data_IF_776856909853
#
_entry.id   IF_776856909853
#
_cell.length_a   1.000
_cell.length_b   1.000
_cell.length_c   1.000
_cell.angle_alpha   90.00
_cell.angle_beta   90.00
_cell.angle_gamma   90.00
#
_symmetry.space_group_name_H-M   'P 1'
#
loop_
_entity.id
_entity.type
_entity.pdbx_description
1 polymer ?
#
# COMPACT_ATOMS: atom_id res chain seq x y z
N UNK A 1 10.17 -48.69 -24.11
CA UNK A 1 10.22 -48.56 -22.69
C UNK A 1 10.21 -46.70 -22.22
N UNK A 2 8.77 -46.40 -22.06
CA UNK A 2 8.72 -44.87 -22.00
C UNK A 2 8.82 -44.67 -19.77
N UNK A 3 9.69 -43.81 -20.05
CA UNK A 3 10.55 -43.74 -18.77
C UNK A 3 9.24 -42.26 -18.17
N UNK A 4 9.05 -42.81 -17.31
CA UNK A 4 7.21 -41.87 -16.48
C UNK A 4 8.25 -41.20 -16.07
N UNK A 5 7.99 -39.57 -15.59
CA UNK A 5 8.82 -38.66 -14.88
C UNK A 5 8.23 -38.72 -13.62
N UNK A 6 9.32 -38.73 -12.48
CA UNK A 6 9.24 -39.20 -10.83
C UNK A 6 7.72 -38.08 -10.88
N UNK A 7 6.65 -38.44 -9.60
CA UNK A 7 5.73 -37.67 -9.03
C UNK A 7 6.72 -36.54 -8.35
N UNK A 8 5.66 -35.44 -8.71
CA UNK A 8 5.48 -34.27 -7.96
C UNK A 8 5.86 -34.30 -6.34
N UNK A 9 7.20 -34.47 -5.22
CA UNK A 9 7.17 -34.28 -4.11
C UNK A 9 5.74 -33.35 -3.50
N UNK A 10 4.86 -33.76 -2.83
CA UNK A 10 3.89 -33.19 -2.07
C UNK A 10 4.68 -31.71 -1.17
N UNK A 11 4.89 -30.64 -1.71
CA UNK A 11 5.59 -29.26 -0.92
C UNK A 11 4.58 -29.49 0.12
N UNK A 12 5.41 -29.40 1.40
CA UNK A 12 5.68 -28.89 2.53
C UNK A 12 4.74 -28.20 2.58
N UNK A 13 3.03 -28.44 2.84
CA UNK A 13 1.97 -27.40 2.75
C UNK A 13 2.47 -26.86 4.03
N UNK A 14 3.01 -25.85 4.40
CA UNK A 14 3.21 -24.92 5.74
C UNK A 14 2.23 -24.47 6.63
N UNK A 15 1.63 -24.22 7.56
CA UNK A 15 0.37 -23.68 8.08
C UNK A 15 -0.01 -22.68 7.16
N UNK A 16 1.05 -21.77 6.92
CA UNK A 16 0.33 -20.46 6.15
C UNK A 16 0.17 -20.11 4.67
N UNK A 17 0.22 -21.57 4.37
CA UNK A 17 -0.27 -21.91 3.03
C UNK A 17 -2.06 -21.84 3.38
N UNK A 18 -1.87 -22.15 4.28
CA UNK A 18 -3.73 -22.49 4.62
C UNK A 18 -4.56 -21.74 5.43
N UNK A 19 -3.90 -20.41 5.40
CA UNK A 19 -4.30 -18.81 6.07
C UNK A 19 -4.85 -18.22 4.72
N UNK A 20 -6.38 -17.53 4.30
CA UNK A 20 -6.41 -16.72 3.67
C UNK A 20 -5.46 -15.77 3.33
N UNK A 21 -4.59 -15.89 2.18
CA UNK A 21 -3.59 -15.00 1.18
C UNK A 21 -3.75 -13.12 2.29
N UNK A 22 -3.45 -12.15 2.32
CA UNK A 22 -3.43 -11.32 2.55
C UNK A 22 -3.93 -10.39 1.77
N UNK A 23 -2.98 -10.70 -0.27
CA UNK A 23 -2.79 -10.60 -1.08
C UNK A 23 -4.48 -10.66 -1.80
N UNK A 24 -5.34 -11.81 -1.02
CA UNK A 24 -6.56 -12.05 -1.93
C UNK A 24 -7.53 -10.31 -1.22
N UNK A 25 -7.14 -9.47 -0.38
CA UNK A 25 -7.99 -8.19 -0.63
C UNK A 25 -7.50 -7.07 -1.63
N UNK A 26 -6.63 -7.27 -2.47
CA UNK A 26 -5.84 -6.79 -3.20
C UNK A 26 -7.34 -6.28 -4.71
N UNK A 27 -7.20 -7.32 -4.88
CA UNK A 27 -8.84 -7.26 -6.16
C UNK A 27 -9.84 -6.37 -5.34
N UNK A 28 -10.27 -7.04 -4.31
CA UNK A 28 -11.49 -6.21 -3.33
C UNK A 28 -11.13 -4.41 -3.29
N UNK A 29 -9.94 -4.18 -3.08
CA UNK A 29 -9.20 -3.03 -2.97
C UNK A 29 -9.07 -2.01 -3.81
N UNK A 30 -8.93 -2.61 -4.92
CA UNK A 30 -8.98 -2.08 -6.60
C UNK A 30 -10.28 -1.82 -7.00
N UNK A 31 -11.39 -3.13 -6.85
CA UNK A 31 -12.19 -2.72 -7.50
C UNK A 31 -13.19 -1.40 -6.29
N UNK A 32 -13.00 -1.37 -4.72
CA UNK A 32 -13.29 -0.31 -3.78
C UNK A 32 -12.96 1.12 -4.91
N UNK A 33 -11.82 1.00 -5.07
CA UNK A 33 -10.76 2.28 -5.55
C UNK A 33 -11.67 3.04 -6.97
N UNK A 34 -11.50 1.91 -7.96
CA UNK A 34 -12.39 2.17 -9.35
C UNK A 34 -13.75 2.73 -8.77
N UNK A 35 -14.37 2.13 -8.03
CA UNK A 35 -15.74 2.59 -8.24
C UNK A 35 -15.99 3.98 -7.24
N UNK A 36 -15.09 4.34 -6.27
CA UNK A 36 -14.68 5.62 -6.03
C UNK A 36 -14.75 6.72 -6.77
N UNK A 37 -13.44 6.36 -7.60
CA UNK A 37 -13.39 7.61 -8.79
C UNK A 37 -14.51 7.32 -10.12
N UNK A 38 -15.31 6.07 -9.98
CA UNK A 38 -16.18 6.64 -11.00
C UNK A 38 -17.50 7.67 -10.73
N UNK A 39 -17.44 7.08 -9.13
CA UNK A 39 -18.08 7.69 -8.14
C UNK A 39 -17.98 9.80 -7.69
N UNK A 40 -16.60 10.23 -8.11
CA UNK A 40 -16.08 11.10 -8.16
C UNK A 40 -16.22 12.01 -9.64
N UNK A 41 -15.93 11.12 -10.13
CA UNK A 41 -16.04 11.30 -11.93
C UNK A 41 -17.03 11.71 -12.35
N UNK A 42 -18.48 10.98 -11.33
CA UNK A 42 -20.29 11.29 -12.27
C UNK A 42 -20.57 12.86 -11.50
N UNK A 43 -20.12 13.19 -9.83
CA UNK A 43 -19.54 14.25 -9.16
C UNK A 43 -19.32 15.73 -9.78
N UNK A 44 -18.03 15.40 -10.59
CA UNK A 44 -17.22 16.27 -11.10
C UNK A 44 -18.13 16.81 -12.69
N UNK A 45 -18.81 15.80 -13.77
CA UNK A 45 -19.37 16.20 -14.28
C UNK A 45 -20.96 16.60 -13.88
N UNK A 46 -21.55 15.92 -12.90
CA UNK A 46 -22.77 16.67 -13.28
C UNK A 46 -22.20 18.56 -12.30
N UNK A 47 -21.02 18.75 -11.76
CA UNK A 47 -20.72 20.11 -11.29
C UNK A 47 -20.59 20.96 -13.21
N UNK A 48 -20.33 20.58 -13.64
CA UNK A 48 -19.66 21.43 -15.05
C UNK A 48 -20.72 21.36 -15.90
N UNK A 49 -22.01 20.23 -16.03
CA UNK A 49 -23.22 19.67 -16.96
C UNK A 49 -23.97 20.52 -16.17
N UNK A 50 -24.32 20.24 -15.04
CA UNK A 50 -25.92 20.74 -14.62
C UNK A 50 -25.84 22.01 -13.78
N UNK A 51 -25.45 22.36 -13.32
CA UNK A 51 -25.77 23.97 -12.74
C UNK A 51 -25.19 25.50 -13.05
N UNK A 52 -23.86 25.41 -13.54
CA UNK A 52 -23.76 26.45 -14.29
C UNK A 52 -24.62 26.85 -15.44
N UNK A 53 -24.87 25.91 -16.31
CA UNK A 53 -25.31 25.90 -17.80
C UNK A 53 -27.01 26.41 -17.20
N UNK A 54 -27.45 26.15 -15.96
CA UNK A 54 -28.87 26.67 -15.98
C UNK A 54 -28.93 28.27 -15.33
N UNK A 55 -28.09 28.29 -14.69
CA UNK A 55 -27.47 29.52 -13.75
C UNK A 55 -27.00 30.73 -14.71
N UNK A 56 -26.21 30.73 -16.03
CA UNK A 56 -25.90 31.81 -16.71
C UNK A 56 -27.21 32.51 -16.89
N UNK A 57 -28.16 32.15 -16.64
CA UNK A 57 -29.07 33.66 -17.36
C UNK A 57 -29.82 34.39 -16.33
N UNK A 58 -29.24 34.08 -14.92
CA UNK A 58 -29.88 34.77 -13.53
C UNK A 58 -28.60 35.50 -12.94
N UNK A 59 -27.16 35.73 -13.08
CA UNK A 59 -26.33 36.11 -12.45
C UNK A 59 -26.43 37.30 -13.27
N UNK A 60 -26.57 38.21 -12.61
CA UNK A 60 -26.48 39.90 -12.93
C UNK A 60 -25.39 40.61 -12.40
N UNK A 61 -23.91 40.68 -13.22
CA UNK A 61 -22.99 41.09 -12.42
C UNK A 61 -21.66 40.55 -12.37
N UNK A 62 -20.66 41.25 -12.86
CA UNK A 62 -18.99 40.84 -12.94
C UNK A 62 -19.11 40.23 -11.72
N UNK A 63 -19.42 40.54 -10.37
CA UNK A 63 -18.94 40.08 -9.12
C UNK A 63 -20.06 38.74 -8.65
N UNK A 64 -20.79 38.72 -8.87
CA UNK A 64 -21.45 37.44 -8.52
C UNK A 64 -20.93 36.61 -9.64
N UNK A 65 -20.57 36.98 -10.76
CA UNK A 65 -20.21 36.12 -11.50
C UNK A 65 -18.45 35.48 -11.78
N UNK A 66 -17.76 36.24 -10.83
CA UNK A 66 -16.96 35.71 -10.36
C UNK A 66 -16.74 35.19 -8.86
N UNK A 67 -17.46 35.23 -8.15
CA UNK A 67 -17.83 34.55 -6.91
C UNK A 67 -18.45 33.15 -6.71
N UNK A 68 -19.78 33.13 -8.23
CA UNK A 68 -19.85 31.92 -8.99
C UNK A 68 -18.76 31.03 -9.47
N UNK A 69 -18.11 31.28 -10.25
CA UNK A 69 -16.82 30.99 -10.36
C UNK A 69 -15.66 30.53 -9.96
N UNK A 70 -15.31 30.92 -8.61
CA UNK A 70 -15.07 30.64 -7.80
C UNK A 70 -15.21 29.57 -7.05
N UNK A 71 -16.74 29.75 -6.03
CA UNK A 71 -17.10 28.21 -5.42
C UNK A 71 -17.26 27.43 -6.83
N UNK A 72 -17.49 27.72 -7.82
CA UNK A 72 -17.51 26.22 -8.99
C UNK A 72 -15.65 25.54 -9.18
N UNK A 73 -14.83 26.72 -8.80
CA UNK A 73 -13.51 26.06 -8.67
C UNK A 73 -12.79 25.58 -7.73
N UNK A 74 -13.65 26.05 -6.48
CA UNK A 74 -13.14 25.43 -5.23
C UNK A 74 -14.23 23.78 -5.41
N UNK A 75 -15.20 23.75 -5.73
CA UNK A 75 -15.68 22.81 -5.78
C UNK A 75 -14.47 21.54 -6.63
N UNK A 76 -14.52 21.91 -8.03
CA UNK A 76 -13.52 21.60 -8.78
C UNK A 76 -12.61 20.69 -8.68
N UNK A 77 -11.36 21.49 -7.49
CA UNK A 77 -10.61 21.08 -6.75
C UNK A 77 -10.61 20.12 -6.02
N UNK A 78 -11.62 20.13 -4.87
CA UNK A 78 -11.90 18.97 -4.52
C UNK A 78 -12.34 17.59 -4.95
N UNK A 79 -13.10 17.55 -5.77
CA UNK A 79 -13.40 16.71 -6.89
C UNK A 79 -11.34 16.22 -7.49
N UNK A 80 -11.27 16.86 -7.71
CA UNK A 80 -9.37 16.31 -8.56
C UNK A 80 -8.58 16.30 -7.38
N UNK A 81 -8.52 16.76 -6.09
CA UNK A 81 -7.98 16.35 -4.76
C UNK A 81 -8.39 14.92 -4.50
N UNK A 82 -9.88 14.73 -4.42
CA UNK A 82 -10.20 13.35 -4.15
C UNK A 82 -9.64 11.93 -5.17
N UNK A 83 -9.32 12.21 -6.93
CA UNK A 83 -9.46 11.15 -7.50
C UNK A 83 -8.06 11.18 -7.46
N UNK A 84 -7.13 12.01 -7.15
CA UNK A 84 -5.77 12.09 -7.19
C UNK A 84 -4.97 11.13 -5.59
N UNK A 85 -5.78 11.22 -4.71
CA UNK A 85 -5.68 10.74 -3.55
C UNK A 85 -6.12 9.28 -3.69
N UNK A 86 -7.29 8.76 -4.53
CA UNK A 86 -7.91 7.62 -4.36
C UNK A 86 -6.41 6.85 -5.60
N UNK A 87 -6.43 7.36 -6.51
CA UNK A 87 -5.26 7.38 -7.85
C UNK A 87 -3.73 6.69 -6.99
N UNK A 88 -3.71 7.11 -5.91
CA UNK A 88 -1.85 7.00 -5.06
C UNK A 88 -2.28 5.27 -4.43
N UNK A 89 -3.74 5.26 -4.08
CA UNK A 89 -3.44 3.39 -4.03
C UNK A 89 -3.88 2.54 -4.85
N UNK A 90 -4.17 3.01 -6.35
CA UNK A 90 -3.16 1.97 -7.07
C UNK A 90 -1.54 2.10 -7.28
N UNK A 91 -1.05 2.47 -7.16
CA UNK A 91 0.71 2.42 -7.71
C UNK A 91 0.98 1.85 -6.64
N UNK A 92 1.14 0.17 -7.00
CA UNK A 92 1.80 -0.97 -5.95
C UNK A 92 3.28 -0.34 -5.31
N UNK A 93 2.85 -0.49 -3.92
CA UNK A 93 4.61 0.01 -3.30
C UNK A 93 5.31 -1.63 -3.81
N UNK A 94 6.38 -0.96 -4.09
CA UNK A 94 7.39 -2.21 -3.78
C UNK A 94 7.69 -2.74 -2.12
N UNK A 95 7.11 -4.01 -1.79
CA UNK A 95 7.50 -3.73 -0.16
C UNK A 95 8.97 -4.73 -0.75
N UNK A 96 9.65 -4.20 0.03
CA UNK A 96 10.76 -5.08 0.80
C UNK A 96 11.42 -5.28 1.91
N UNK A 97 12.78 -5.44 1.98
CA UNK A 97 12.78 -5.78 4.09
C UNK A 97 13.29 -4.38 4.33
N UNK A 98 13.61 -3.01 2.93
CA UNK A 98 13.77 -1.52 3.90
C UNK A 98 12.74 -1.19 3.96
N UNK A 99 11.59 -1.44 3.72
CA UNK A 99 10.26 -1.15 4.35
C UNK A 99 9.87 -1.08 5.78
N UNK A 100 10.73 -2.14 6.40
CA UNK A 100 9.93 -2.39 7.60
C UNK A 100 10.99 -1.23 8.32
N UNK A 101 12.09 -0.57 7.81
CA UNK A 101 12.37 0.67 8.52
C UNK A 101 11.51 1.94 7.92
N UNK A 102 10.25 1.73 7.30
CA UNK A 102 9.57 3.07 7.30
C UNK A 102 9.17 3.41 8.22
N UNK A 103 8.14 4.62 8.25
CA UNK A 103 7.40 5.31 9.47
C UNK A 103 5.99 4.35 9.56
N UNK A 104 5.54 4.41 7.91
CA UNK A 104 4.76 3.13 7.41
C UNK A 104 4.49 2.13 8.51
N UNK A 105 5.14 1.35 8.20
CA UNK A 105 5.78 0.18 8.76
C UNK A 105 5.90 0.11 11.06
N UNK A 106 6.05 1.62 11.39
CA UNK A 106 6.48 1.37 12.74
C UNK A 106 5.92 1.17 13.70
N UNK A 107 4.45 1.27 13.21
CA UNK A 107 3.18 0.75 14.03
C UNK A 107 3.17 -0.92 14.56
N UNK A 108 3.45 -1.67 13.00
CA UNK A 108 3.03 -3.18 13.30
C UNK A 108 4.58 -3.26 14.14
N UNK A 109 5.75 -3.19 13.68
CA UNK A 109 7.00 -3.26 14.46
C UNK A 109 7.18 -2.99 16.34
N UNK A 110 6.67 -2.20 16.45
CA UNK A 110 5.86 -2.11 17.88
C UNK A 110 4.99 -3.18 18.34
N UNK A 111 4.25 -3.70 17.77
CA UNK A 111 3.37 -4.73 18.12
C UNK A 111 4.60 -5.83 17.80
N UNK A 112 5.22 -6.11 16.51
CA UNK A 112 5.84 -7.34 17.10
C UNK A 112 6.51 -7.59 18.11
N UNK A 113 7.64 -6.73 18.10
CA UNK A 113 8.58 -6.33 18.93
C UNK A 113 7.91 -6.36 20.45
N UNK A 114 6.35 -6.08 20.67
CA UNK A 114 6.31 -6.22 22.20
C UNK A 114 5.91 -7.54 22.41
N UNK A 115 5.92 -8.46 21.50
CA UNK A 115 5.89 -10.40 21.58
C UNK A 115 5.69 -10.79 20.91
N UNK A 116 7.78 -10.91 20.25
CA UNK A 116 8.18 -11.72 19.06
C UNK A 116 7.87 -13.20 19.10
N UNK A 117 7.67 -13.66 20.21
CA UNK A 117 7.05 -14.71 20.49
C UNK A 117 6.05 -15.75 19.86
N UNK A 118 5.10 -14.50 19.99
CA UNK A 118 3.87 -14.97 19.88
C UNK A 118 3.52 -14.71 17.96
N UNK A 119 4.39 -13.96 17.27
CA UNK A 119 4.55 -14.31 15.72
C UNK A 119 5.73 -14.87 15.50
N UNK A 120 6.82 -15.41 15.94
CA UNK A 120 8.16 -15.60 15.38
C UNK A 120 8.38 -17.60 16.44
N UNK A 121 7.21 -17.13 17.41
CA UNK A 121 7.58 -18.83 18.04
C UNK A 121 9.03 -19.27 18.43
N UNK A 122 10.07 -19.78 18.69
CA UNK A 122 11.02 -20.08 19.04
C UNK A 122 12.64 -20.02 17.33
N UNK A 123 11.88 -19.31 16.48
CA UNK A 123 12.67 -18.93 15.23
C UNK A 123 13.75 -18.00 15.22
N UNK A 124 12.82 -16.79 16.04
CA UNK A 124 13.43 -15.41 15.96
C UNK A 124 12.98 -14.78 17.18
N UNK A 125 13.57 -13.95 17.72
CA UNK A 125 13.82 -12.98 18.99
C UNK A 125 13.26 -11.42 18.24
N UNK A 126 13.27 -11.52 17.39
CA UNK A 126 12.67 -10.09 16.77
C UNK A 126 13.20 -10.41 14.91
N UNK A 127 12.33 -8.77 14.39
CA UNK A 127 12.79 -8.35 12.86
C UNK A 127 14.29 -9.05 12.91
N UNK A 128 14.97 -8.00 13.10
CA UNK A 128 15.95 -7.78 12.83
C UNK A 128 17.21 -9.21 12.83
N UNK A 129 16.70 -10.16 13.70
CA UNK A 129 17.16 -11.68 14.04
C UNK A 129 16.79 -12.19 12.66
N UNK A 130 15.71 -12.48 12.26
CA UNK A 130 15.05 -13.19 11.07
C UNK A 130 15.98 -12.14 9.64
N UNK A 131 16.20 -10.66 9.83
CA UNK A 131 16.63 -10.17 8.98
C UNK A 131 18.48 -10.72 8.83
N UNK A 132 18.93 -10.72 10.13
CA UNK A 132 20.36 -11.07 9.78
C UNK A 132 20.94 -12.41 9.14
N UNK A 133 20.30 -13.50 9.36
CA UNK A 133 20.70 -14.70 8.86
C UNK A 133 21.18 -14.26 7.06
N UNK A 134 20.23 -13.60 6.04
CA UNK A 134 20.63 -12.60 4.81
C UNK A 134 21.75 -12.26 4.78
N UNK A 135 21.94 -11.33 5.81
CA UNK A 135 22.84 -10.34 5.73
C UNK A 135 24.67 -11.39 5.87
N UNK A 136 24.50 -12.13 7.05
CA UNK A 136 25.57 -13.10 7.29
C UNK A 136 25.49 -14.38 5.59
N UNK A 137 24.56 -14.32 5.00
CA UNK A 137 25.17 -15.06 3.98
C UNK A 137 25.44 -14.10 3.27
N UNK A 138 25.06 -13.19 2.68
CA UNK A 138 25.51 -12.39 1.80
C UNK A 138 27.40 -12.11 2.25
N UNK A 139 27.33 -11.72 3.29
CA UNK A 139 28.47 -11.24 3.59
C UNK A 139 29.51 -12.39 3.46
N UNK A 140 29.34 -14.01 4.20
CA UNK A 140 30.36 -15.24 3.65
C UNK A 140 30.20 -15.49 1.97
N UNK A 141 29.27 -15.22 1.36
CA UNK A 141 29.39 -15.45 -0.18
C UNK A 141 30.00 -14.34 -0.65
N UNK A 142 30.34 -12.81 -0.27
CA UNK A 142 31.22 -12.14 -0.81
C UNK A 142 32.61 -12.27 -0.07
N UNK A 143 32.74 -12.86 0.80
CA UNK A 143 34.28 -13.29 1.23
C UNK A 143 34.75 -15.22 0.66
N UNK A 144 34.29 -15.75 -0.12
CA UNK A 144 34.15 -16.47 -0.71
C UNK A 144 35.17 -15.71 -2.23
N UNK A 145 34.36 -14.94 -2.36
CA UNK A 145 34.57 -14.97 -3.44
C UNK A 145 35.81 -13.80 -4.00
N UNK A 146 36.70 -13.49 -2.71
CA UNK A 146 38.12 -12.81 -2.21
C UNK A 146 39.24 -14.26 -2.06
N UNK A 147 38.39 -14.90 -1.33
CA UNK A 147 39.59 -15.85 -0.49
C UNK A 147 39.89 -17.22 -1.23
N UNK A 148 41.55 -17.12 -1.27
CA UNK A 148 42.25 -17.99 -2.63
C UNK A 148 42.48 -19.41 -1.51
N UNK A 149 42.36 -19.11 0.13
CA UNK A 149 43.21 -20.53 0.68
C UNK A 149 42.10 -21.15 0.52
N UNK A 150 42.49 -23.04 0.10
CA UNK A 150 41.26 -24.00 0.43
C UNK A 150 40.76 -24.06 1.72
N UNK A 151 41.57 -24.15 2.37
CA UNK A 151 40.98 -24.97 3.86
C UNK A 151 40.00 -23.51 3.86
N UNK A 152 40.42 -22.09 4.27
CA UNK A 152 39.55 -21.46 5.00
C UNK A 152 38.20 -21.07 3.65
N UNK A 153 38.14 -21.62 2.46
CA UNK A 153 37.40 -21.72 1.42
C UNK A 153 36.10 -22.87 2.13
N UNK A 154 36.68 -24.08 2.03
CA UNK A 154 36.07 -24.69 2.61
C UNK A 154 35.09 -24.64 4.56
N UNK A 155 36.24 -24.32 4.95
CA UNK A 155 35.24 -23.30 6.50
C UNK A 155 34.66 -22.45 5.83
N UNK A 156 34.32 -21.58 4.74
CA UNK A 156 33.49 -20.42 4.82
C UNK A 156 32.26 -21.18 3.77
N UNK A 157 32.59 -22.50 3.49
CA UNK A 157 31.56 -23.06 2.50
C UNK A 157 30.50 -23.86 3.72
N UNK A 158 30.71 -24.50 4.92
CA UNK A 158 30.27 -24.61 5.68
C UNK A 158 29.63 -24.10 6.72
N UNK A 159 30.21 -22.95 6.95
CA UNK A 159 28.96 -21.31 7.57
C UNK A 159 27.94 -21.37 6.61
N UNK A 160 28.39 -20.96 5.09
CA UNK A 160 26.81 -20.53 4.10
C UNK A 160 25.98 -22.06 4.01
N UNK A 161 26.72 -22.86 4.45
CA UNK A 161 25.45 -24.07 4.48
C UNK A 161 24.50 -24.36 5.68
N UNK A 162 25.47 -23.86 6.55
CA UNK A 162 24.07 -23.81 7.82
C UNK A 162 23.77 -22.01 7.78
N UNK A 163 24.05 -21.05 7.38
CA UNK A 163 23.38 -19.70 7.21
C UNK A 163 22.06 -20.48 6.13
N UNK A 164 22.40 -20.92 5.54
CA UNK A 164 21.07 -21.40 3.88
C UNK A 164 20.16 -22.53 4.72
N UNK A 165 20.30 -23.29 5.67
CA UNK A 165 19.46 -23.63 6.11
C UNK A 165 18.56 -22.73 7.55
N UNK A 166 19.12 -22.35 7.93
CA UNK A 166 18.90 -20.60 8.97
C UNK A 166 17.85 -19.94 7.91
N UNK A 167 17.99 -19.55 6.56
CA UNK A 167 17.37 -18.72 5.86
C UNK A 167 16.16 -19.74 5.55
N UNK A 168 16.21 -20.84 5.37
CA UNK A 168 15.23 -22.00 4.67
C UNK A 168 14.04 -21.75 5.74
N UNK A 169 14.78 -21.79 6.76
CA UNK A 169 13.67 -22.29 8.22
C UNK A 169 12.86 -20.36 8.49
N UNK A 170 13.73 -19.86 8.39
CA UNK A 170 13.35 -18.49 8.51
C UNK A 170 12.10 -17.86 7.32
N UNK A 171 12.49 -18.57 6.30
CA UNK A 171 11.77 -17.62 5.00
C UNK A 171 10.19 -17.73 5.00
N UNK A 172 9.60 -18.70 5.86
CA UNK A 172 7.93 -17.85 5.77
C UNK A 172 7.60 -17.23 6.59
N UNK A 173 7.84 -17.34 7.56
CA UNK A 173 7.96 -16.01 8.21
C UNK A 173 8.51 -14.54 7.76
N UNK A 174 9.62 -14.58 6.86
CA UNK A 174 9.73 -13.30 6.27
C UNK A 174 8.83 -13.03 5.09
N UNK A 175 8.36 -14.02 4.47
CA UNK A 175 7.37 -13.64 3.12
C UNK A 175 6.25 -13.27 3.98
N UNK A 176 5.62 -13.75 4.78
CA UNK A 176 4.59 -13.45 5.84
C UNK A 176 4.48 -11.70 6.47
N UNK A 177 6.02 -11.88 6.63
CA UNK A 177 6.28 -10.64 7.24
C UNK A 177 6.02 -8.84 6.15
N UNK A 178 6.64 -9.71 5.01
CA UNK A 178 6.66 -8.69 3.82
C UNK A 178 5.15 -8.62 3.45
N UNK A 179 4.11 -9.26 3.77
CA UNK A 179 2.75 -9.53 3.07
C UNK A 179 2.04 -8.74 4.38
N UNK A 180 2.54 -9.04 4.95
CA UNK A 180 1.55 -8.18 6.40
C UNK A 180 1.84 -6.55 6.39
N UNK A 181 3.39 -6.31 6.39
CA UNK A 181 3.94 -4.86 6.00
C UNK A 181 3.29 -4.58 4.89
N UNK A 182 3.32 -5.00 3.71
CA UNK A 182 2.29 -4.69 2.39
C UNK A 182 0.46 -4.15 3.08
N UNK A 183 0.47 -5.08 3.56
CA UNK A 183 -1.31 -4.95 3.99
C UNK A 183 -1.08 -3.45 4.89
N UNK A 184 -0.28 -3.57 5.71
CA UNK A 184 -0.70 -2.23 6.92
C UNK A 184 -0.23 -0.75 6.22
N UNK A 185 1.03 -1.03 4.96
CA UNK A 185 1.20 0.62 4.10
C UNK A 185 0.02 0.68 3.45
N UNK A 186 -0.65 -0.41 2.78
CA UNK A 186 -2.14 -0.04 2.38
C UNK A 186 -2.95 0.69 3.25
N UNK A 187 -3.04 0.31 4.59
CA UNK A 187 -4.11 0.64 5.89
C UNK A 187 -3.34 2.21 6.00
N UNK A 188 -2.59 2.47 6.50
CA UNK A 188 -1.86 3.70 6.47
C UNK A 188 -2.72 4.59 5.29
N UNK A 189 -1.84 4.34 4.10
CA UNK A 189 -2.31 5.22 2.82
C UNK A 189 -3.64 5.52 2.91
N UNK A 190 -4.26 4.36 3.39
CA UNK A 190 -5.93 4.43 3.10
C UNK A 190 -6.21 5.55 4.25
N UNK A 191 -6.18 5.61 5.70
CA UNK A 191 -6.37 6.48 6.93
C UNK A 191 -5.72 7.85 6.13
N UNK A 192 -4.78 7.82 5.47
CA UNK A 192 -4.24 9.59 5.30
C UNK A 192 -5.63 9.57 3.86
N UNK A 193 -5.74 8.58 2.99
CA UNK A 193 -6.70 9.30 2.00
C UNK A 193 -7.82 9.81 2.52
N UNK A 194 -8.76 8.66 3.70
CA UNK A 194 -9.94 8.82 3.65
C UNK A 194 -10.05 10.80 4.44
N UNK A 195 -8.41 11.08 5.69
CA UNK A 195 -8.91 12.49 6.00
C UNK A 195 -9.00 13.39 4.35
N UNK A 196 -8.44 13.07 3.76
CA UNK A 196 -8.07 13.73 2.21
C UNK A 196 -9.52 13.54 1.69
N UNK A 197 -10.36 12.47 1.92
CA UNK A 197 -11.52 12.57 0.68
C UNK A 197 -12.21 13.34 1.52
N UNK A 198 -12.53 13.28 2.77
CA UNK A 198 -13.27 14.12 3.92
C UNK A 198 -12.95 15.42 3.71
N UNK A 199 -12.11 15.59 3.51
CA UNK A 199 -11.86 16.89 2.88
C UNK A 199 -12.00 17.65 1.26
N UNK A 200 -12.11 16.39 0.65
CA UNK A 200 -12.51 16.76 -0.78
C UNK A 200 -14.18 17.13 -0.64
N UNK A 201 -14.73 16.38 0.51
CA UNK A 201 -16.27 16.22 0.39
C UNK A 201 -16.84 17.56 1.33
N UNK A 202 -15.97 18.04 1.96
CA UNK A 202 -16.31 19.50 2.67
C UNK A 202 -16.26 20.60 1.43
N UNK A 203 -15.09 20.67 0.48
CA UNK A 203 -14.59 21.67 -0.01
C UNK A 203 -15.34 21.52 -1.25
N UNK A 204 -15.89 20.39 -1.73
CA UNK A 204 -17.44 20.22 -2.94
C UNK A 204 -18.47 20.46 -2.22
N UNK A 205 -18.86 20.51 -0.93
CA UNK A 205 -20.46 20.83 -0.45
C UNK A 205 -20.15 22.42 0.27
N UNK A 206 -19.04 23.06 0.51
CA UNK A 206 -19.04 24.38 0.48
C UNK A 206 -18.89 25.41 -0.53
N UNK A 207 -18.23 24.81 -1.89
CA UNK A 207 -18.45 25.36 -2.95
C UNK A 207 -19.80 25.29 -3.89
N UNK A 208 -20.41 24.28 -3.56
CA UNK A 208 -21.76 23.81 -4.28
C UNK A 208 -23.03 24.74 -3.39
N UNK A 209 -22.50 25.14 -2.19
CA UNK A 209 -23.88 25.62 -1.19
C UNK A 209 -22.98 27.52 -1.54
N UNK A 210 -22.51 27.73 -1.89
CA UNK A 210 -21.54 29.12 -2.19
C UNK A 210 -22.10 29.58 -3.07
N UNK A 211 -22.02 28.26 -4.54
CA UNK A 211 -22.28 28.49 -5.73
C UNK A 211 -24.22 28.78 -6.00
N UNK A 212 -24.94 28.00 -4.99
CA UNK A 212 -26.24 27.92 -4.87
C UNK A 212 -27.08 29.13 -4.06
N UNK A 213 -26.23 29.68 -3.28
CA UNK A 213 -26.54 30.94 -2.35
C UNK A 213 -26.43 32.22 -3.35
N UNK A 214 -25.07 32.04 -3.97
CA UNK A 214 -24.85 33.29 -5.00
C UNK A 214 -25.77 33.42 -6.05
N UNK A 215 -26.76 32.15 -6.83
CA UNK A 215 -27.55 32.02 -8.23
C UNK A 215 -28.78 31.71 -7.72
N UNK A 216 -28.92 31.42 -6.44
CA UNK A 216 -30.50 31.71 -6.04
C UNK A 216 -30.90 32.36 -4.91
N UNK A 217 -30.52 33.21 -4.82
CA UNK A 217 -31.15 34.74 -4.22
C UNK A 217 -31.43 36.04 -4.90
N UNK A 218 -31.93 35.80 -6.33
CA UNK A 218 -32.45 36.69 -6.90
C UNK A 218 -33.46 36.62 -7.07
N UNK A 219 -34.01 36.57 -6.27
CA UNK A 219 -35.90 36.12 -6.40
C UNK A 219 -36.72 37.60 -5.93
#
# INVERSE_FOLDING_TARGET
>A
MTTEPPPSDPGVVTPFDALPSPLDAVPELRAAARWMIASFGVVGAALVGGGPLVAVGKVHGLGEALVAGGALLVALTGVCLAVWQVSRVLVPPITTAATLNTPAARGLRELIDASPADFFGSAATGIDDLLRHRAVAVNIHRALTTESDPTRRAHLHRHLDRAKTNITRTDPFVRWLLAMAHVWQIRVAFQEARRWCVLAVTLVATGAVAFLTVTGGGG
#
